data_IF_695845653395
#
_entry.id   IF_695845653395
#
_cell.length_a   1.000
_cell.length_b   1.000
_cell.length_c   1.000
_cell.angle_alpha   90.00
_cell.angle_beta   90.00
_cell.angle_gamma   90.00
#
_symmetry.space_group_name_H-M   'P 1'
#
loop_
_entity.id
_entity.type
_entity.pdbx_description
1 polymer ?
#
# COMPACT_ATOMS: atom_id res chain seq x y z
N UNK A 1 -27.46 -5.89 24.48
CA UNK A 1 -26.38 -6.78 23.87
C UNK A 1 -26.30 -6.84 21.97
N UNK A 2 -25.92 -5.33 21.29
CA UNK A 2 -25.45 -5.22 20.19
C UNK A 2 -24.66 -4.57 19.53
N UNK A 3 -23.36 -4.93 19.82
CA UNK A 3 -22.51 -3.59 19.18
C UNK A 3 -21.06 -4.58 18.92
N UNK A 4 -20.90 -5.59 18.15
CA UNK A 4 -19.39 -6.59 17.73
C UNK A 4 -19.74 -7.15 16.41
N UNK A 5 -21.40 -7.38 15.91
CA UNK A 5 -21.31 -7.44 14.56
C UNK A 5 -21.48 -6.88 13.47
N UNK A 6 -21.61 -5.45 13.95
CA UNK A 6 -21.21 -4.48 12.44
C UNK A 6 -20.05 -3.96 12.46
N UNK A 7 -19.20 -3.78 12.95
CA UNK A 7 -17.45 -3.26 12.76
C UNK A 7 -16.90 -4.32 12.10
N UNK A 8 -16.84 -5.40 12.19
CA UNK A 8 -16.19 -6.28 11.41
C UNK A 8 -16.72 -6.07 9.64
N UNK A 9 -17.92 -5.83 9.63
CA UNK A 9 -18.60 -5.78 8.14
C UNK A 9 -18.14 -4.55 6.86
N UNK A 10 -17.74 -3.39 7.92
CA UNK A 10 -17.24 -2.05 7.04
C UNK A 10 -16.10 -2.19 6.90
N UNK A 11 -14.90 -3.38 7.63
CA UNK A 11 -13.80 -3.46 7.66
C UNK A 11 -13.24 -4.08 5.64
N UNK A 12 -14.51 -4.40 5.29
CA UNK A 12 -14.16 -5.50 4.50
C UNK A 12 -14.99 -4.42 3.39
N UNK A 13 -15.15 -3.40 3.40
CA UNK A 13 -15.91 -2.47 2.07
C UNK A 13 -15.24 -1.56 1.86
N UNK A 14 -13.70 -1.24 2.43
CA UNK A 14 -13.66 0.27 1.82
C UNK A 14 -13.81 0.08 0.38
N UNK A 15 -13.92 1.44 -0.38
CA UNK A 15 -14.51 1.68 -2.10
C UNK A 15 -12.82 1.42 -2.26
N UNK A 16 -12.63 1.06 -3.40
CA UNK A 16 -11.23 1.17 -4.11
C UNK A 16 -10.46 2.27 -3.87
N UNK A 17 -11.21 3.70 -4.37
CA UNK A 17 -10.20 4.52 -4.26
C UNK A 17 -9.77 5.12 -2.53
N UNK A 18 -11.05 4.55 -1.49
CA UNK A 18 -10.01 4.80 -0.11
C UNK A 18 -9.51 3.68 0.37
N UNK A 19 -9.15 2.95 0.14
CA UNK A 19 -8.35 1.71 -0.23
C UNK A 19 -6.75 2.17 -0.64
N UNK A 20 -6.99 2.61 -1.59
CA UNK A 20 -5.70 2.80 -2.50
C UNK A 20 -5.16 4.09 -2.27
N UNK A 21 -5.92 5.05 -1.68
CA UNK A 21 -5.45 5.68 -0.81
C UNK A 21 -4.28 5.89 0.63
N UNK A 22 -4.97 4.43 1.27
CA UNK A 22 -4.53 4.32 2.48
C UNK A 22 -2.91 3.62 2.34
N UNK A 23 -3.56 3.06 1.52
CA UNK A 23 -1.75 2.08 0.87
C UNK A 23 -1.26 3.01 0.32
N UNK A 24 -1.65 4.10 -0.08
CA UNK A 24 -0.21 4.79 -0.95
C UNK A 24 0.14 5.45 0.46
N UNK A 25 -0.57 6.44 1.22
CA UNK A 25 -0.34 7.00 2.48
C UNK A 25 0.99 5.60 3.25
N UNK A 26 0.65 4.80 3.54
CA UNK A 26 1.15 3.30 4.19
C UNK A 26 3.06 3.56 3.61
N UNK A 27 2.81 3.32 2.12
CA UNK A 27 4.00 3.29 1.29
C UNK A 27 4.66 4.27 1.27
N UNK A 28 4.35 5.26 1.21
CA UNK A 28 5.29 6.86 1.21
C UNK A 28 6.03 7.16 2.62
N UNK A 29 4.89 6.77 3.91
CA UNK A 29 5.27 6.86 5.07
C UNK A 29 6.62 6.08 5.20
N UNK A 30 6.23 4.27 4.99
CA UNK A 30 7.44 3.72 4.81
C UNK A 30 8.82 4.24 4.22
N UNK A 31 8.37 4.36 3.34
CA UNK A 31 9.69 5.12 1.67
C UNK A 31 10.19 6.68 2.83
N UNK A 32 9.01 7.41 3.46
CA UNK A 32 10.33 8.77 4.25
C UNK A 32 10.99 8.44 5.00
N UNK A 33 10.73 6.65 5.85
CA UNK A 33 11.16 6.55 7.09
C UNK A 33 10.16 7.11 8.25
N UNK A 34 8.97 7.47 8.01
CA UNK A 34 8.48 8.12 9.10
C UNK A 34 7.98 6.33 10.00
N UNK A 35 7.89 5.67 9.28
CA UNK A 35 7.11 4.20 10.09
C UNK A 35 7.88 3.07 9.52
N UNK A 36 8.18 2.39 10.36
CA UNK A 36 8.29 1.12 10.24
C UNK A 36 7.77 -0.16 9.51
N UNK A 37 8.12 -0.96 8.78
CA UNK A 37 7.85 -2.38 8.20
C UNK A 37 6.45 -2.59 9.28
N UNK A 38 6.43 -2.78 10.63
CA UNK A 38 6.16 -3.22 11.73
C UNK A 38 4.50 -2.61 12.40
N UNK A 39 4.90 -1.43 12.22
CA UNK A 39 4.01 -0.25 12.01
C UNK A 39 3.19 -0.17 10.95
N UNK A 40 3.60 0.06 10.16
CA UNK A 40 2.95 -0.07 8.26
C UNK A 40 1.67 -1.14 8.79
N UNK A 41 2.55 -2.57 8.61
CA UNK A 41 2.16 -3.59 8.84
C UNK A 41 0.74 -3.58 9.84
N UNK A 42 0.91 -2.89 11.10
CA UNK A 42 -0.31 -2.68 11.75
C UNK A 42 -1.34 -1.43 11.93
N UNK A 43 -0.77 -0.35 11.53
CA UNK A 43 -1.79 0.81 10.48
C UNK A 43 -2.51 0.06 9.77
N UNK A 44 -2.05 -0.72 8.47
CA UNK A 44 -3.26 -1.48 7.02
C UNK A 44 -3.95 -2.46 8.07
N UNK A 45 -3.66 -3.21 9.01
CA UNK A 45 -4.42 -4.38 9.53
C UNK A 45 -5.66 -3.65 10.56
N UNK A 46 -5.48 -2.75 11.10
CA UNK A 46 -6.53 -1.86 11.74
C UNK A 46 -7.31 -1.03 10.99
N UNK A 47 -7.10 -0.33 9.74
CA UNK A 47 -7.82 0.10 8.88
C UNK A 47 -8.47 -1.04 7.57
N UNK A 48 -8.19 -1.97 7.55
CA UNK A 48 -8.11 -2.61 6.28
C UNK A 48 -8.58 -4.56 6.60
N UNK A 49 -8.21 -4.78 7.92
CA UNK A 49 -8.53 -5.95 8.15
C UNK A 49 -7.06 -7.19 7.79
N UNK A 50 -7.17 -8.02 9.00
CA UNK A 50 -5.96 -9.02 9.45
C UNK A 50 -5.02 -9.69 7.63
N UNK A 51 -5.55 -9.20 6.83
CA UNK A 51 -4.95 -9.50 5.60
C UNK A 51 -4.46 -8.62 5.24
N UNK A 52 -4.04 -7.72 5.57
CA UNK A 52 -3.42 -6.34 4.72
C UNK A 52 -2.06 -6.12 5.59
N UNK A 53 -0.80 -6.21 4.69
CA UNK A 53 0.42 -6.35 5.34
C UNK A 53 1.36 -5.02 4.39
N UNK A 54 2.22 -4.92 4.34
CA UNK A 54 3.17 -3.68 3.35
C UNK A 54 3.09 -4.30 2.18
N UNK A 55 3.13 -5.75 1.64
CA UNK A 55 3.86 -6.71 0.72
C UNK A 55 2.20 -6.30 -0.14
N UNK A 56 1.13 -7.05 0.67
CA UNK A 56 -0.40 -6.75 -0.15
C UNK A 56 -0.32 -5.47 -0.32
N UNK A 57 0.11 -4.41 0.19
CA UNK A 57 -0.36 -2.51 -0.23
C UNK A 57 0.35 -2.44 -1.22
N UNK A 58 1.42 -3.27 -1.48
CA UNK A 58 2.48 -2.74 -2.63
C UNK A 58 1.58 -3.53 -4.01
N UNK A 59 1.33 -4.97 -3.52
CA UNK A 59 0.73 -5.77 -4.89
C UNK A 59 -0.94 -4.93 -5.15
N UNK A 60 -1.59 -4.64 -4.13
CA UNK A 60 -3.07 -3.88 -4.56
C UNK A 60 -2.72 -2.54 -5.19
N UNK A 61 -1.78 -1.94 -5.24
CA UNK A 61 -1.80 -0.65 -5.54
C UNK A 61 -0.96 -0.88 -7.01
N UNK A 62 0.27 -1.82 -7.19
CA UNK A 62 0.60 -2.24 -8.17
C UNK A 62 -0.68 -2.64 -9.46
N UNK A 63 -2.06 -3.18 -8.48
CA UNK A 63 -2.80 -3.77 -9.33
C UNK A 63 -3.62 -2.51 -10.31
N UNK A 64 -4.67 -2.90 -11.49
CA UNK A 64 -5.48 -2.10 -11.96
C UNK A 64 -6.84 -1.38 -11.51
N UNK A 65 -6.93 -1.93 -10.53
CA UNK A 65 -7.88 -1.55 -9.65
C UNK A 65 -7.94 -0.35 -8.64
N UNK A 66 -6.60 -0.10 -8.34
CA UNK A 66 -5.71 0.67 -7.28
C UNK A 66 -5.36 1.92 -8.19
N UNK A 67 -4.96 1.41 -9.42
CA UNK A 67 -4.86 2.26 -10.93
C UNK A 67 -5.92 3.55 -11.15
N UNK A 68 -6.81 2.66 -11.48
CA UNK A 68 -8.29 3.54 -11.91
C UNK A 68 -8.84 3.87 -10.95
N UNK A 69 -8.66 3.60 -9.78
CA UNK A 69 -9.21 4.80 -8.83
C UNK A 69 -8.53 5.67 -8.62
N UNK A 70 -7.03 5.65 -8.41
CA UNK A 70 -6.38 7.24 -8.62
C UNK A 70 -6.25 7.81 -9.40
N UNK A 71 -6.37 6.98 -10.98
CA UNK A 71 -6.84 7.79 -12.30
C UNK A 71 -7.96 8.73 -11.89
N UNK A 72 -9.14 8.49 -11.58
CA UNK A 72 -10.37 8.64 -11.74
C UNK A 72 -10.48 9.87 -10.92
N UNK A 73 -9.35 10.22 -9.62
CA UNK A 73 -9.66 12.12 -9.22
C UNK A 73 -9.48 13.17 -10.25
N UNK A 74 -9.99 13.75 -10.24
CA UNK A 74 -9.95 15.03 -10.47
C UNK A 74 -8.36 15.49 -10.48
N UNK A 75 -7.98 16.71 -11.87
CA UNK A 75 -7.04 17.53 -11.51
C UNK A 75 -7.08 18.25 -10.38
N UNK A 76 -5.85 18.40 -9.72
CA UNK A 76 -5.84 19.22 -8.27
C UNK A 76 -6.20 18.90 -7.17
N UNK A 77 -6.82 17.49 -7.30
CA UNK A 77 -7.36 16.64 -6.09
C UNK A 77 -6.55 16.53 -5.13
N UNK A 78 -7.01 17.44 -3.72
CA UNK A 78 -6.70 17.07 -2.52
C UNK A 78 -7.25 16.50 -1.44
N UNK A 79 -6.73 16.05 -0.27
CA UNK A 79 -7.34 15.69 0.48
C UNK A 79 -6.37 15.39 2.18
N UNK A 80 -6.39 16.10 3.07
CA UNK A 80 -5.54 15.84 4.22
C UNK A 80 -3.79 16.30 3.32
N UNK A 81 -3.16 15.69 3.59
CA UNK A 81 -1.97 15.81 3.24
C UNK A 81 -1.39 14.87 1.81
N UNK A 82 -2.48 14.41 1.47
CA UNK A 82 -2.30 13.53 0.04
C UNK A 82 -3.04 14.22 -0.80
N UNK A 83 -1.96 14.53 -2.11
CA UNK A 83 -2.51 14.75 -3.26
C UNK A 83 -2.81 14.11 -4.33
N UNK A 84 -3.15 14.21 -5.43
CA UNK A 84 -3.29 12.78 -6.87
C UNK A 84 -2.08 12.61 -7.43
N UNK A 85 -0.97 13.71 -7.09
CA UNK A 85 0.00 13.51 -7.71
C UNK A 85 1.15 12.56 -6.72
N UNK A 86 0.82 12.60 -5.58
CA UNK A 86 1.52 11.72 -4.73
C UNK A 86 0.80 10.19 -4.41
N UNK A 87 -0.35 10.15 -5.08
CA UNK A 87 -0.86 9.19 -5.40
C UNK A 87 -0.86 8.19 -6.28
N UNK A 88 -0.21 8.99 -7.59
CA UNK A 88 0.26 8.18 -8.61
C UNK A 88 1.58 7.77 -8.38
N UNK A 89 2.81 8.59 -7.41
CA UNK A 89 3.94 8.57 -7.21
C UNK A 89 3.85 7.28 -6.07
N UNK A 90 3.29 6.79 -4.98
CA UNK A 90 3.19 5.50 -4.85
C UNK A 90 3.02 4.14 -5.45
N UNK A 91 1.79 4.53 -6.90
CA UNK A 91 1.66 3.76 -7.89
C UNK A 91 2.86 3.14 -8.41
N UNK A 92 3.52 4.36 -8.90
CA UNK A 92 4.63 3.82 -9.83
C UNK A 92 5.50 3.38 -9.01
N UNK A 93 5.86 3.65 -7.76
CA UNK A 93 6.48 2.85 -6.89
C UNK A 93 6.04 1.16 -6.76
N UNK A 94 5.06 1.35 -6.53
CA UNK A 94 4.27 -0.20 -5.92
C UNK A 94 4.96 -0.87 -7.50
N UNK A 95 4.42 -0.36 -8.55
CA UNK A 95 4.47 -0.71 -9.88
C UNK A 95 6.50 -1.15 -9.74
N UNK A 96 7.03 -0.05 -9.37
CA UNK A 96 8.67 -0.19 -9.38
C UNK A 96 9.57 -1.18 -8.76
N UNK A 97 8.77 -1.63 -7.71
CA UNK A 97 8.92 -2.37 -6.54
C UNK A 97 8.80 -4.29 -7.19
N UNK A 98 7.42 -3.91 -7.66
CA UNK A 98 6.97 -4.90 -8.27
C UNK A 98 7.76 -5.39 -9.46
N UNK A 99 8.09 -4.77 -10.57
CA UNK A 99 9.26 -5.21 -11.38
C UNK A 99 10.60 -5.20 -11.31
N UNK A 100 10.93 -4.53 -10.58
CA UNK A 100 12.53 -4.45 -10.09
C UNK A 100 12.92 -5.55 -9.31
N UNK A 101 12.14 -5.98 -8.32
CA UNK A 101 12.32 -6.83 -7.44
C UNK A 101 12.46 -8.15 -8.47
N UNK A 102 12.12 -8.31 -9.09
CA UNK A 102 12.55 -9.72 -9.63
C UNK A 102 14.24 -9.30 -10.64
N UNK A 103 15.44 -10.09 -11.36
CA UNK A 103 16.85 -9.84 -11.69
C UNK A 103 16.34 -9.87 -13.14
N UNK A 104 15.40 -9.92 -13.51
CA UNK A 104 14.58 -10.25 -15.16
C UNK A 104 13.50 -9.71 -15.38
N UNK A 105 12.50 -8.98 -14.81
CA UNK A 105 11.53 -8.46 -15.03
C UNK A 105 10.29 -8.52 -15.08
N UNK A 106 10.25 -9.86 -14.24
CA UNK A 106 9.38 -11.33 -14.41
C UNK A 106 8.28 -10.77 -12.96
N UNK A 107 7.02 -10.72 -12.95
CA UNK A 107 5.98 -10.79 -11.86
C UNK A 107 6.56 -11.93 -10.78
N UNK A 108 6.82 -11.39 -9.70
CA UNK A 108 7.38 -12.04 -8.68
C UNK A 108 6.20 -12.81 -7.84
N UNK A 109 7.15 -14.47 -7.14
CA UNK A 109 6.24 -14.85 -6.57
C UNK A 109 6.32 -14.28 -5.21
N UNK A 110 5.60 -13.79 -4.10
CA UNK A 110 5.21 -13.65 -2.71
C UNK A 110 6.67 -13.36 -2.26
N UNK A 111 7.43 -14.83 -1.93
CA UNK A 111 8.72 -14.83 -1.16
C UNK A 111 9.71 -13.81 -1.77
N UNK A 112 10.06 -13.60 -3.40
CA UNK A 112 10.59 -12.76 -3.89
C UNK A 112 10.42 -11.63 -3.42
N UNK A 113 8.79 -11.11 -3.53
CA UNK A 113 8.89 -9.81 -3.43
C UNK A 113 9.06 -9.22 -2.40
N UNK A 114 8.60 -10.28 -0.89
CA UNK A 114 9.45 -10.15 0.53
C UNK A 114 10.82 -9.37 0.80
N UNK A 115 11.78 -9.90 -0.38
CA UNK A 115 12.99 -10.02 -0.16
C UNK A 115 13.74 -8.22 -1.11
N UNK A 116 12.90 -8.01 -1.75
CA UNK A 116 13.30 -6.70 -2.40
C UNK A 116 12.48 -6.07 -1.86
N UNK A 117 11.19 -5.64 -1.34
CA UNK A 117 10.77 -5.04 -0.15
C UNK A 117 11.63 -4.61 1.04
N UNK A 118 12.17 -5.76 1.44
CA UNK A 118 13.15 -5.29 2.50
C UNK A 118 14.69 -4.39 1.82
N UNK A 119 14.84 -4.84 0.38
CA UNK A 119 16.00 -4.45 -0.03
C UNK A 119 15.98 -2.47 -0.62
N UNK A 120 14.38 -2.37 -0.92
CA UNK A 120 14.63 -0.62 -1.64
C UNK A 120 13.57 0.04 -0.56
N UNK A 121 12.89 -0.52 0.33
CA UNK A 121 11.80 0.14 1.32
C UNK A 121 12.05 0.03 2.74
N UNK A 122 12.97 -0.78 3.06
CA UNK A 122 13.73 -0.75 4.63
C UNK A 122 15.37 -1.07 4.50
N UNK A 123 16.48 -0.24 4.31
CA UNK A 123 17.41 -0.58 3.61
C UNK A 123 18.14 -0.90 5.12
N UNK A 124 17.96 -0.63 6.08
CA UNK A 124 18.65 -1.54 7.35
C UNK A 124 17.97 -2.27 8.25
N UNK A 125 18.39 -3.84 8.06
CA UNK A 125 18.56 -4.94 9.39
C UNK A 125 19.65 -5.55 9.49
N UNK A 126 20.64 -4.75 9.51
CA UNK A 126 22.20 -5.15 9.76
C UNK A 126 22.43 -4.69 10.77
N UNK A 127 22.42 -4.70 12.41
CA UNK A 127 22.97 -4.90 13.46
C UNK A 127 21.87 -5.56 14.20
#
# INVERSE_FOLDING_TARGET
MASRYTSAKRLNRLPPLERALLAARVLLAVESGLVDDKEAGRMLREAMGVQWSLLTAIQYLSGQEAIRAIDSLPEGWLSGDMTKVRAVEAVLKAGWVCANAHPEGKSLTSGRLVTALKTHLCPDRSR
#
